data_IF_320867155816
#
_entry.id   IF_320867155816
#
_cell.length_a   1.000
_cell.length_b   1.000
_cell.length_c   1.000
_cell.angle_alpha   90.00
_cell.angle_beta   90.00
_cell.angle_gamma   90.00
#
_symmetry.space_group_name_H-M   'P 1'
#
loop_
_entity.id
_entity.type
_entity.pdbx_description
1 polymer ?
#
# COMPACT_ATOMS: atom_id res chain seq x y z
N UNK A 1 5.33 -59.61 43.27
CA UNK A 1 5.27 -58.64 41.87
C UNK A 1 3.83 -58.46 42.18
N UNK A 2 3.51 -56.74 41.96
CA UNK A 2 3.66 -56.09 40.48
C UNK A 2 4.14 -54.94 41.40
N UNK A 3 5.23 -53.87 40.89
CA UNK A 3 5.18 -52.08 40.78
C UNK A 3 4.58 -52.06 39.83
N UNK A 4 3.76 -50.79 40.56
CA UNK A 4 3.33 -49.97 39.01
C UNK A 4 4.03 -48.52 39.16
N UNK A 5 4.99 -48.36 38.56
CA UNK A 5 6.04 -46.82 38.28
C UNK A 5 5.02 -45.83 37.52
N UNK A 6 3.97 -44.96 37.87
CA UNK A 6 3.28 -44.11 36.55
C UNK A 6 4.52 -42.56 36.79
N UNK A 7 5.17 -42.69 35.96
CA UNK A 7 5.95 -41.65 35.63
C UNK A 7 4.99 -40.38 34.63
N UNK A 8 5.08 -39.75 35.71
CA UNK A 8 4.29 -38.13 34.47
C UNK A 8 5.05 -37.58 34.27
N UNK A 9 5.32 -37.81 32.87
CA UNK A 9 6.34 -36.26 31.94
C UNK A 9 5.27 -35.03 31.96
N UNK A 10 6.00 -34.28 32.79
CA UNK A 10 5.53 -32.50 32.41
C UNK A 10 6.07 -32.24 31.53
N UNK A 11 6.23 -32.42 30.08
CA UNK A 11 6.23 -31.93 28.77
C UNK A 11 5.87 -29.82 29.07
N UNK A 12 6.88 -29.47 30.15
CA UNK A 12 7.09 -28.00 30.15
C UNK A 12 7.22 -27.37 27.94
N UNK A 13 6.42 -26.50 28.08
CA UNK A 13 6.14 -26.23 26.66
C UNK A 13 6.82 -24.86 26.41
N UNK A 14 7.57 -24.32 26.27
CA UNK A 14 8.32 -22.81 26.20
C UNK A 14 7.83 -22.43 25.02
N UNK A 15 6.99 -22.05 25.23
CA UNK A 15 5.97 -21.16 23.91
C UNK A 15 6.95 -19.55 24.18
N UNK A 16 7.91 -19.48 23.14
CA UNK A 16 8.41 -18.46 22.55
C UNK A 16 7.63 -17.06 22.26
N UNK A 17 7.15 -16.45 23.02
CA UNK A 17 6.36 -15.12 23.05
C UNK A 17 6.97 -14.25 22.26
N UNK A 18 6.63 -14.44 20.76
CA UNK A 18 7.30 -13.51 19.71
C UNK A 18 6.19 -11.81 20.34
N UNK A 19 7.00 -11.11 20.99
CA UNK A 19 6.66 -9.78 21.22
C UNK A 19 6.43 -8.77 20.24
N UNK A 20 4.78 -8.94 19.89
CA UNK A 20 4.53 -8.41 18.73
C UNK A 20 4.93 -6.15 19.33
N UNK A 21 6.02 -5.94 18.09
CA UNK A 21 6.40 -4.79 18.68
C UNK A 21 5.35 -3.88 18.21
N UNK A 22 4.85 -3.06 18.59
CA UNK A 22 3.62 -2.08 18.42
C UNK A 22 4.46 -1.38 17.07
N UNK A 23 3.73 -1.24 15.80
CA UNK A 23 3.94 -0.37 14.46
C UNK A 23 4.51 0.69 15.07
N UNK A 24 5.67 1.07 14.68
CA UNK A 24 6.18 1.97 14.59
C UNK A 24 5.23 3.25 14.04
N UNK A 25 5.20 4.16 14.90
CA UNK A 25 4.13 5.52 14.16
C UNK A 25 4.89 5.88 12.60
N UNK A 26 4.40 6.18 11.96
CA UNK A 26 4.55 6.49 10.39
C UNK A 26 5.06 8.07 10.49
N UNK A 27 6.51 8.61 9.77
CA UNK A 27 7.12 9.57 9.58
C UNK A 27 6.13 10.59 8.90
N UNK A 28 5.23 10.36 8.42
CA UNK A 28 4.40 11.43 7.40
C UNK A 28 2.78 11.00 7.42
N UNK A 29 2.24 10.88 8.49
CA UNK A 29 1.11 10.77 8.55
C UNK A 29 0.10 11.25 7.90
N UNK A 30 0.45 12.23 7.26
CA UNK A 30 -1.13 13.31 6.63
C UNK A 30 -0.36 12.73 5.06
N UNK A 31 0.65 12.85 4.72
CA UNK A 31 0.79 12.01 3.48
C UNK A 31 0.43 10.35 3.25
N UNK A 32 0.16 9.59 4.35
CA UNK A 32 -0.76 8.87 4.10
C UNK A 32 -1.94 8.85 3.73
N UNK A 33 -2.20 9.59 4.37
CA UNK A 33 -3.70 10.13 4.61
C UNK A 33 -4.70 10.55 3.49
N UNK A 34 -3.55 11.47 2.91
CA UNK A 34 -3.63 12.31 1.67
C UNK A 34 -3.71 10.32 0.34
N UNK A 35 -2.70 10.03 0.45
CA UNK A 35 -2.51 8.51 -0.22
C UNK A 35 -3.81 7.96 -0.40
N UNK A 36 -4.15 7.44 0.78
CA UNK A 36 -5.44 6.69 1.17
C UNK A 36 -6.85 7.25 -0.02
N UNK A 37 -6.50 8.42 0.65
CA UNK A 37 -8.02 9.33 -0.15
C UNK A 37 -7.86 9.31 -1.62
N UNK A 38 -6.80 9.74 -2.10
CA UNK A 38 -6.47 9.22 -3.23
C UNK A 38 -6.56 8.46 -4.17
N UNK A 39 -6.65 7.16 -3.63
CA UNK A 39 -6.64 5.86 -4.21
C UNK A 39 -8.23 5.47 -3.85
N UNK A 40 -8.83 5.95 -2.91
CA UNK A 40 -10.37 5.79 -2.55
C UNK A 40 -11.38 6.23 -4.08
N UNK A 41 -10.87 7.46 -4.67
CA UNK A 41 -10.83 8.36 -5.42
C UNK A 41 -10.79 7.96 -6.73
N UNK A 42 -9.74 7.41 -7.13
CA UNK A 42 -9.26 6.28 -7.82
C UNK A 42 -9.83 5.00 -8.63
N UNK A 43 -9.68 4.60 -7.56
CA UNK A 43 -10.73 3.63 -7.77
C UNK A 43 -12.06 3.03 -7.83
N UNK A 44 -12.73 4.15 -6.71
CA UNK A 44 -14.12 4.52 -7.23
C UNK A 44 -14.78 3.64 -8.49
N UNK A 45 -14.49 4.73 -9.56
CA UNK A 45 -14.82 4.61 -10.82
C UNK A 45 -15.12 2.99 -11.36
N UNK A 46 -14.17 2.51 -11.73
CA UNK A 46 -13.41 0.91 -11.61
C UNK A 46 -14.45 0.06 -10.71
N UNK A 47 -14.51 0.37 -9.66
CA UNK A 47 -15.61 -0.67 -8.96
C UNK A 47 -16.69 -0.66 -9.26
N UNK A 48 -17.42 0.70 -9.66
CA UNK A 48 -18.63 0.75 -10.12
C UNK A 48 -18.55 0.58 -11.57
N UNK A 49 -18.29 0.90 -11.92
CA UNK A 49 -17.81 -0.04 -13.49
C UNK A 49 -18.01 -1.52 -13.54
N UNK A 50 -17.17 -2.27 -13.06
CA UNK A 50 -16.76 -3.97 -12.57
C UNK A 50 -18.17 -4.17 -12.00
N UNK A 51 -18.79 -3.25 -10.95
CA UNK A 51 -20.00 -4.18 -10.30
C UNK A 51 -21.74 -3.65 -11.65
N UNK A 52 -21.32 -3.59 -12.57
CA UNK A 52 -22.24 -2.54 -13.19
C UNK A 52 -23.20 -1.80 -12.75
N UNK A 53 -22.87 -1.50 -11.67
CA UNK A 53 -23.20 -0.01 -10.91
C UNK A 53 -23.43 0.93 -11.44
N UNK A 54 -24.49 1.48 -12.28
CA UNK A 54 -24.82 3.20 -12.81
C UNK A 54 -24.31 3.91 -11.29
N UNK A 55 -23.47 5.03 -11.76
CA UNK A 55 -23.55 6.24 -10.49
C UNK A 55 -24.85 6.41 -10.54
N UNK A 56 -25.33 6.89 -9.19
CA UNK A 56 -26.24 7.53 -8.66
C UNK A 56 -26.96 8.78 -9.30
N UNK A 57 -25.64 9.17 -9.63
CA UNK A 57 -25.34 11.02 -10.20
C UNK A 57 -25.40 10.94 -11.48
N UNK A 58 -25.51 10.24 -12.47
CA UNK A 58 -25.33 9.87 -13.69
C UNK A 58 -24.29 10.04 -14.38
N UNK A 59 -23.40 10.13 -13.74
CA UNK A 59 -22.11 10.74 -14.44
C UNK A 59 -21.32 9.54 -15.24
N UNK A 60 -20.64 9.99 -16.38
CA UNK A 60 -20.08 9.05 -17.19
C UNK A 60 -19.00 8.47 -16.27
N UNK A 61 -18.54 7.24 -15.74
CA UNK A 61 -17.64 6.99 -14.83
C UNK A 61 -16.60 6.25 -16.14
N UNK A 62 -16.12 6.54 -17.25
CA UNK A 62 -15.61 6.17 -17.83
C UNK A 62 -14.72 7.85 -17.63
N UNK A 63 -15.24 9.11 -18.10
CA UNK A 63 -14.45 10.14 -18.07
C UNK A 63 -14.23 10.47 -16.64
N UNK A 64 -15.26 10.01 -15.39
CA UNK A 64 -14.79 10.27 -14.30
C UNK A 64 -13.52 9.63 -14.12
N UNK A 65 -13.10 8.41 -13.99
CA UNK A 65 -11.95 7.64 -14.26
C UNK A 65 -10.55 8.69 -14.32
N UNK A 66 -10.42 8.89 -16.34
CA UNK A 66 -9.91 9.65 -16.80
C UNK A 66 -9.45 11.20 -16.12
N UNK A 67 -10.15 12.00 -15.75
CA UNK A 67 -10.29 13.06 -14.64
C UNK A 67 -9.61 13.00 -13.39
N UNK A 68 -10.29 11.82 -12.81
CA UNK A 68 -9.33 11.12 -10.90
C UNK A 68 -7.67 11.00 -11.74
N UNK A 69 -7.21 10.04 -12.85
CA UNK A 69 -6.23 9.89 -13.09
C UNK A 69 -5.24 11.55 -13.22
N UNK A 70 -5.73 12.50 -14.22
CA UNK A 70 -5.43 13.50 -14.78
C UNK A 70 -4.96 14.42 -13.58
N UNK A 71 -6.40 14.16 -12.67
CA UNK A 71 -6.02 15.80 -10.90
C UNK A 71 -4.89 15.09 -10.57
N UNK A 72 -4.56 13.65 -9.97
CA UNK A 72 -3.92 12.91 -9.15
C UNK A 72 -2.16 13.09 -8.89
N UNK A 73 -1.86 13.16 -10.53
CA UNK A 73 -0.94 13.41 -11.42
C UNK A 73 0.00 14.42 -10.74
N UNK A 74 0.03 15.91 -10.49
CA UNK A 74 0.42 16.87 -9.98
C UNK A 74 0.49 16.52 -8.49
N UNK A 75 -0.42 15.90 -7.95
CA UNK A 75 -0.55 15.36 -6.40
C UNK A 75 0.56 14.79 -5.94
N UNK A 76 1.04 13.28 -6.75
CA UNK A 76 1.73 12.59 -6.82
C UNK A 76 3.37 12.68 -7.07
N UNK A 77 3.07 13.98 -8.16
CA UNK A 77 4.60 14.40 -8.19
C UNK A 77 5.01 15.34 -6.91
N UNK A 78 4.14 15.83 -6.35
CA UNK A 78 4.63 16.31 -5.20
C UNK A 78 4.63 16.15 -3.72
N UNK A 79 4.31 15.04 -4.16
CA UNK A 79 4.73 14.20 -2.62
C UNK A 79 6.41 13.40 -3.23
N UNK A 80 6.76 12.81 -4.56
CA UNK A 80 7.65 12.53 -5.03
C UNK A 80 8.72 13.42 -4.68
N UNK A 81 8.67 14.74 -4.93
CA UNK A 81 9.32 15.97 -4.82
C UNK A 81 9.92 16.13 -3.41
N UNK A 82 8.82 15.86 -2.29
CA UNK A 82 8.90 16.20 -0.65
C UNK A 82 9.72 14.81 -0.25
N UNK A 83 9.21 13.58 -0.67
CA UNK A 83 9.61 12.48 0.23
C UNK A 83 10.86 11.23 -0.89
N UNK A 84 10.82 11.58 -2.08
CA UNK A 84 11.24 10.70 -2.74
C UNK A 84 10.03 9.53 -2.92
N UNK A 85 10.70 8.10 -3.16
CA UNK A 85 9.20 7.04 -2.88
C UNK A 85 8.68 7.09 -1.78
N UNK A 86 7.33 7.18 -1.21
CA UNK A 86 6.72 6.63 -0.04
C UNK A 86 6.69 5.67 0.50
N UNK A 87 7.82 4.92 1.19
CA UNK A 87 7.98 3.57 1.15
C UNK A 87 7.67 3.74 2.89
N UNK A 88 7.46 2.39 3.35
CA UNK A 88 6.97 1.68 4.44
C UNK A 88 7.27 2.21 5.25
N UNK A 89 8.67 2.63 5.98
CA UNK A 89 8.94 3.39 7.03
C UNK A 89 7.75 5.19 6.75
N UNK A 90 7.97 5.45 5.87
CA UNK A 90 7.49 7.24 5.71
C UNK A 90 5.92 6.72 5.80
N UNK A 91 5.57 6.09 5.29
CA UNK A 91 3.31 6.95 5.12
C UNK A 91 3.18 5.12 5.48
N UNK A 92 3.44 4.01 5.99
CA UNK A 92 3.12 2.99 6.00
C UNK A 92 2.87 2.21 5.13
N UNK A 93 2.55 0.38 5.10
CA UNK A 93 2.47 -0.09 3.74
C UNK A 93 1.08 0.24 2.77
N UNK A 94 0.22 0.31 3.64
CA UNK A 94 -1.15 0.51 2.55
C UNK A 94 -1.17 1.61 1.58
N UNK A 95 -0.90 2.75 2.52
CA UNK A 95 -0.57 3.96 2.08
C UNK A 95 1.03 3.73 0.51
N UNK A 96 1.87 3.14 1.02
CA UNK A 96 2.99 2.90 -0.15
C UNK A 96 2.69 2.10 -1.36
N UNK A 97 1.17 1.29 -0.95
CA UNK A 97 0.83 0.39 -2.05
C UNK A 97 0.22 1.21 -3.09
N UNK A 98 -0.64 1.91 -1.95
CA UNK A 98 -1.56 2.74 -3.14
C UNK A 98 -0.78 3.73 -3.78
N UNK A 99 0.25 4.31 -3.27
CA UNK A 99 0.78 5.00 -4.31
C UNK A 99 1.33 4.78 -5.19
N UNK A 100 2.07 3.16 -5.38
CA UNK A 100 2.73 2.57 -6.43
C UNK A 100 1.27 1.95 -7.48
N UNK A 101 -0.27 1.69 -7.16
CA UNK A 101 -1.37 1.78 -7.64
C UNK A 101 -1.43 2.52 -8.30
N UNK A 102 -1.68 3.99 -7.83
CA UNK A 102 -1.99 5.33 -8.63
C UNK A 102 -0.92 5.94 -9.85
N UNK A 103 0.85 5.40 -9.03
CA UNK A 103 1.57 5.68 -10.17
C UNK A 103 0.88 4.57 -11.91
N UNK A 104 1.13 4.05 -11.48
CA UNK A 104 0.79 3.01 -12.67
C UNK A 104 -0.40 3.63 -13.47
N UNK A 105 -1.13 4.20 -12.99
CA UNK A 105 -2.60 5.11 -13.70
C UNK A 105 -2.12 6.30 -14.31
N UNK A 106 -0.85 6.48 -14.59
CA UNK A 106 0.10 7.95 -14.64
C UNK A 106 0.40 7.56 -16.27
N UNK A 107 -0.65 6.75 -16.92
CA UNK A 107 0.00 6.75 -18.80
C UNK A 107 0.03 8.10 -19.27
N UNK A 108 -0.66 9.10 -19.27
CA UNK A 108 -0.27 10.18 -19.40
C UNK A 108 1.38 10.95 -19.47
N UNK A 109 2.21 10.34 -18.12
CA UNK A 109 3.55 10.49 -17.78
C UNK A 109 4.51 9.82 -17.77
N UNK A 110 4.79 8.98 -18.73
CA UNK A 110 5.17 7.88 -18.38
C UNK A 110 6.52 8.42 -18.25
N UNK A 111 7.52 9.47 -18.30
CA UNK A 111 8.43 9.82 -17.75
C UNK A 111 8.37 9.98 -15.84
N UNK A 112 7.09 9.92 -15.78
CA UNK A 112 7.08 9.90 -14.02
C UNK A 112 6.99 8.58 -13.82
N UNK A 113 6.22 7.58 -14.37
CA UNK A 113 6.45 6.51 -14.66
C UNK A 113 7.93 5.58 -14.19
N UNK A 114 8.79 6.21 -15.31
CA UNK A 114 10.34 5.95 -14.97
C UNK A 114 10.76 6.20 -13.80
N UNK A 115 10.44 7.91 -14.05
CA UNK A 115 11.01 8.04 -12.23
C UNK A 115 10.78 7.39 -10.88
N UNK A 116 9.42 6.98 -10.95
CA UNK A 116 9.02 6.30 -9.65
C UNK A 116 9.48 4.82 -9.50
N UNK A 117 9.63 3.82 -10.69
CA UNK A 117 10.23 3.20 -11.04
C UNK A 117 11.81 3.24 -10.24
N UNK A 118 12.44 3.77 -10.48
CA UNK A 118 13.55 4.14 -10.05
C UNK A 118 13.87 4.65 -8.77
N UNK A 119 13.18 5.28 -8.16
CA UNK A 119 13.09 5.55 -6.50
C UNK A 119 12.77 4.69 -6.02
N UNK A 120 11.58 3.54 -6.40
CA UNK A 120 11.50 2.26 -5.53
C UNK A 120 12.22 1.34 -5.45
N UNK A 121 13.10 0.99 -6.28
CA UNK A 121 14.16 -0.09 -6.21
C UNK A 121 15.13 0.12 -5.51
N UNK A 122 15.42 1.11 -4.78
CA UNK A 122 16.39 0.93 -3.72
C UNK A 122 15.73 0.62 -2.47
N UNK A 123 14.25 1.20 -2.65
CA UNK A 123 12.94 1.03 -1.22
C UNK A 123 12.82 -0.43 -1.26
N UNK A 124 12.66 -1.05 -2.45
CA UNK A 124 12.61 -2.61 -2.22
C UNK A 124 13.27 -3.54 -1.58
N UNK A 125 14.96 -2.79 -2.01
CA UNK A 125 16.27 -3.67 -2.06
C UNK A 125 16.08 -3.28 -0.24
N UNK A 126 15.48 -2.57 0.69
CA UNK A 126 15.67 -1.74 2.00
C UNK A 126 14.37 -2.28 2.69
N UNK A 127 13.23 -3.39 2.07
CA UNK A 127 12.36 -4.05 2.28
C UNK A 127 11.32 -3.14 2.51
N UNK A 128 11.06 -1.94 2.04
CA UNK A 128 10.67 -0.75 2.27
C UNK A 128 9.49 -0.06 1.61
N UNK A 129 9.56 -1.09 0.52
CA UNK A 129 7.95 -1.03 -0.47
C UNK A 129 8.00 -2.50 -1.25
N UNK A 130 6.90 -2.74 -1.75
CA UNK A 130 6.72 -4.18 -2.42
C UNK A 130 7.22 -4.97 -3.70
N UNK A 131 8.50 -5.42 -3.28
CA UNK A 131 8.79 -6.25 -4.20
C UNK A 131 8.23 -6.82 -5.33
N UNK A 132 6.87 -7.56 -5.04
CA UNK A 132 6.19 -8.17 -5.93
C UNK A 132 5.66 -7.07 -6.91
N UNK A 133 5.24 -5.80 -6.37
CA UNK A 133 4.85 -4.28 -7.03
C UNK A 133 5.83 -4.10 -8.22
N UNK A 134 7.07 -4.44 -8.40
CA UNK A 134 8.58 -3.77 -8.42
C UNK A 134 8.67 -4.63 -9.98
N UNK A 135 8.10 -4.09 -11.03
CA UNK A 135 8.78 -4.76 -12.13
C UNK A 135 9.51 -4.09 -13.51
#
# INVERSE_FOLDING_TARGET
>A
MKYWFLLALAAVGLSQAVAQSKPAAMLYPQVSKTLDSLAYVDQWPMQQMFRQQPDSAGRDLVQVEKDNFARHQPVLEKIVRQVGYPGFRLVGQKSSDNFWLMAQHADAHPDFQRQVLRLMLPEVRRKNAGGANYA
#
